data_IF_048070140423
#
_entry.id   IF_048070140423
#
_cell.length_a   1.000
_cell.length_b   1.000
_cell.length_c   1.000
_cell.angle_alpha   90.00
_cell.angle_beta   90.00
_cell.angle_gamma   90.00
#
_symmetry.space_group_name_H-M   'P 1'
#
loop_
_entity.id
_entity.type
_entity.pdbx_description
1 polymer ?
#
# COMPACT_ATOMS: atom_id res chain seq x y z
N UNK A 1 -24.19 -2.94 16.55
CA UNK A 1 -23.37 -2.25 16.76
C UNK A 1 -23.33 -1.19 18.44
N UNK A 2 -22.90 -1.51 19.67
CA UNK A 2 -23.36 -0.57 20.14
C UNK A 2 -23.12 1.13 20.27
N UNK A 3 -23.86 1.46 20.62
CA UNK A 3 -23.32 3.11 20.79
C UNK A 3 -22.51 3.61 20.87
N UNK A 4 -21.52 3.47 21.43
CA UNK A 4 -19.99 3.79 21.77
C UNK A 4 -19.34 3.07 20.52
N UNK A 5 -19.45 2.24 19.74
CA UNK A 5 -18.92 2.40 18.48
C UNK A 5 -19.03 2.80 17.59
N UNK A 6 -20.39 3.14 17.34
CA UNK A 6 -20.94 4.19 15.83
C UNK A 6 -20.29 5.62 16.19
N UNK A 7 -20.20 5.73 17.87
CA UNK A 7 -20.06 7.44 17.89
C UNK A 7 -18.11 7.29 17.38
N UNK A 8 -17.50 5.95 18.17
CA UNK A 8 -16.07 6.15 17.93
C UNK A 8 -15.96 5.86 16.13
N UNK A 9 -16.89 5.37 15.91
CA UNK A 9 -16.82 5.07 13.93
C UNK A 9 -16.69 6.23 13.42
N UNK A 10 -17.98 7.11 13.75
CA UNK A 10 -18.08 8.45 13.17
C UNK A 10 -17.08 9.61 13.43
N UNK A 11 -15.84 9.46 14.97
CA UNK A 11 -15.32 10.31 15.41
C UNK A 11 -13.90 9.96 14.39
N UNK A 12 -13.77 8.63 14.12
CA UNK A 12 -12.25 8.12 13.20
C UNK A 12 -12.74 8.58 11.64
N UNK A 13 -13.98 7.95 11.17
CA UNK A 13 -14.10 8.59 9.91
C UNK A 13 -13.86 10.03 9.48
N UNK A 14 -14.34 11.13 10.46
CA UNK A 14 -14.20 12.40 10.11
C UNK A 14 -12.57 12.93 10.09
N UNK A 15 -12.12 12.28 10.78
CA UNK A 15 -10.23 12.14 10.95
C UNK A 15 -9.30 11.61 10.11
N UNK A 16 -10.20 10.84 9.69
CA UNK A 16 -9.25 9.64 8.67
C UNK A 16 -8.24 10.32 8.05
N UNK A 17 -6.86 9.38 7.89
CA UNK A 17 -5.93 9.73 7.75
C UNK A 17 -5.73 9.63 5.88
N UNK A 18 -6.17 9.83 4.93
CA UNK A 18 -6.17 9.83 3.73
C UNK A 18 -4.75 10.08 3.47
N UNK A 19 -4.13 9.11 2.33
CA UNK A 19 -2.92 9.72 1.58
C UNK A 19 -2.80 9.28 -0.14
N UNK A 20 -2.35 9.75 -0.67
CA UNK A 20 -2.19 9.67 -1.68
C UNK A 20 -1.23 9.02 -2.27
N UNK A 21 -1.41 7.74 -2.75
CA UNK A 21 -0.24 6.60 -3.24
C UNK A 21 -0.10 7.09 -4.68
N UNK A 22 1.63 6.88 -4.96
CA UNK A 22 2.06 7.53 -6.63
C UNK A 22 1.34 6.25 -7.54
N UNK A 23 1.05 5.26 -7.27
CA UNK A 23 0.48 4.32 -8.19
C UNK A 23 -0.36 4.61 -8.72
N UNK A 24 -1.60 5.43 -8.36
CA UNK A 24 -3.29 6.32 -8.74
C UNK A 24 -2.55 7.34 -10.33
N UNK A 25 -1.49 7.28 -10.51
CA UNK A 25 -0.83 8.20 -11.57
C UNK A 25 0.35 7.01 -11.79
N UNK A 26 0.18 6.07 -12.26
CA UNK A 26 0.86 5.23 -12.26
C UNK A 26 1.43 5.34 -13.56
N UNK A 27 0.79 5.80 -15.17
CA UNK A 27 0.50 5.88 -16.48
C UNK A 27 1.13 7.54 -16.88
N UNK A 28 0.36 8.19 -16.17
CA UNK A 28 1.17 9.67 -15.75
C UNK A 28 2.35 9.47 -15.68
N UNK A 29 2.59 9.09 -14.88
CA UNK A 29 4.48 9.19 -14.04
C UNK A 29 5.28 8.12 -15.04
N UNK A 30 5.14 7.50 -15.66
CA UNK A 30 5.76 6.39 -16.57
C UNK A 30 5.93 7.38 -17.98
N UNK A 31 5.26 8.69 -18.21
CA UNK A 31 5.33 9.95 -19.19
C UNK A 31 5.73 10.58 -18.53
N UNK A 32 5.91 10.91 -17.34
CA UNK A 32 7.04 12.26 -16.57
C UNK A 32 5.79 13.29 -16.87
N UNK A 33 4.15 12.83 -16.94
CA UNK A 33 3.16 14.35 -16.53
C UNK A 33 3.06 14.23 -15.35
N UNK A 34 3.36 13.35 -14.53
CA UNK A 34 3.06 13.59 -13.28
C UNK A 34 4.89 13.46 -12.73
N UNK A 35 4.87 14.24 -11.92
CA UNK A 35 6.76 13.63 -10.77
C UNK A 35 6.19 13.80 -9.89
N UNK A 36 7.37 12.87 -8.40
CA UNK A 36 6.80 13.40 -6.85
C UNK A 36 6.73 14.40 -6.68
N UNK A 37 7.17 15.60 -7.30
CA UNK A 37 6.44 17.23 -6.69
C UNK A 37 5.49 17.64 -6.68
N UNK A 38 4.74 16.66 -7.90
CA UNK A 38 3.23 16.96 -8.26
C UNK A 38 2.62 16.49 -7.62
N UNK A 39 3.04 15.10 -6.96
CA UNK A 39 2.35 14.54 -5.84
C UNK A 39 1.80 15.42 -4.87
N UNK A 40 2.78 16.31 -4.22
CA UNK A 40 2.66 17.15 -2.88
C UNK A 40 1.34 18.10 -3.86
N UNK A 41 2.00 18.47 -4.58
CA UNK A 41 0.85 19.64 -5.06
C UNK A 41 -0.46 19.05 -4.95
N UNK A 42 -1.12 18.04 -5.54
CA UNK A 42 -2.04 16.93 -5.31
C UNK A 42 -2.93 17.12 -4.23
N UNK A 43 -1.92 16.33 -3.52
CA UNK A 43 -2.22 15.79 -2.12
C UNK A 43 -2.95 16.94 -1.39
N UNK A 44 -2.09 18.04 -1.37
CA UNK A 44 -2.43 19.58 -0.99
C UNK A 44 -3.64 19.90 -1.06
N UNK A 45 -3.70 19.90 -2.72
CA UNK A 45 -5.29 20.63 -3.26
C UNK A 45 -6.40 20.06 -2.76
N UNK A 46 -6.03 18.80 -2.35
CA UNK A 46 -7.44 17.55 -2.27
C UNK A 46 -7.50 17.46 -0.46
N UNK A 47 -6.43 18.65 0.17
CA UNK A 47 -6.43 18.68 2.15
C UNK A 47 -6.17 16.84 1.98
N UNK A 48 -5.19 16.20 1.55
CA UNK A 48 -5.06 14.52 1.99
C UNK A 48 -3.67 15.13 2.89
N UNK A 49 -3.52 14.08 3.76
CA UNK A 49 -2.49 14.05 5.06
C UNK A 49 -1.24 13.37 4.77
N UNK A 50 -0.99 13.14 3.61
CA UNK A 50 0.34 12.84 2.81
C UNK A 50 0.46 12.17 1.54
N UNK A 51 1.75 11.75 1.19
CA UNK A 51 2.12 11.23 0.11
C UNK A 51 2.48 10.01 0.03
N UNK A 52 2.27 8.71 -0.59
CA UNK A 52 2.83 7.48 -0.90
C UNK A 52 3.87 6.98 -1.99
N UNK A 53 5.25 7.40 -2.06
CA UNK A 53 5.82 6.99 -3.30
C UNK A 53 6.92 5.97 -3.12
N UNK A 54 6.35 5.07 -4.45
CA UNK A 54 7.45 4.05 -4.39
C UNK A 54 9.06 5.31 -5.29
N UNK A 55 10.06 4.27 -4.51
CA UNK A 55 11.46 4.95 -4.87
C UNK A 55 11.56 5.18 -6.29
N UNK A 56 11.18 3.92 -7.12
CA UNK A 56 11.20 4.30 -8.53
C UNK A 56 10.24 4.87 -9.86
N UNK A 57 8.97 5.55 -8.69
CA UNK A 57 7.90 6.32 -9.49
C UNK A 57 8.45 7.34 -9.94
N UNK A 58 8.32 7.71 -11.70
CA UNK A 58 8.83 8.94 -11.87
C UNK A 58 9.85 9.05 -13.34
N UNK A 59 10.02 7.41 -13.71
CA UNK A 59 11.36 7.04 -14.55
C UNK A 59 12.46 7.49 -13.91
N UNK A 60 12.55 8.90 -15.28
CA UNK A 60 14.35 9.60 -14.70
C UNK A 60 14.18 10.72 -13.50
N UNK A 61 13.51 11.18 -13.41
CA UNK A 61 12.70 11.96 -12.03
C UNK A 61 12.08 11.37 -11.02
N UNK A 62 12.69 9.90 -10.63
CA UNK A 62 12.21 9.13 -9.39
C UNK A 62 13.19 9.52 -8.57
N UNK A 63 12.42 9.13 -7.23
CA UNK A 63 13.21 9.79 -6.11
C UNK A 63 14.82 9.19 -6.00
N UNK A 64 14.94 7.98 -6.43
CA UNK A 64 15.90 6.97 -6.42
C UNK A 64 17.14 7.98 -7.34
N UNK A 65 16.90 8.49 -8.05
CA UNK A 65 17.52 9.06 -9.58
C UNK A 65 17.99 10.76 -9.44
N UNK A 66 17.11 11.50 -8.14
CA UNK A 66 17.33 12.79 -7.40
C UNK A 66 18.49 12.75 -7.18
N UNK A 67 19.30 14.17 -7.24
CA UNK A 67 20.31 14.45 -5.97
C UNK A 67 20.03 15.53 -5.05
N UNK A 68 20.94 15.13 -4.01
CA UNK A 68 20.77 15.30 -2.78
C UNK A 68 20.22 16.86 -2.37
N UNK A 69 20.35 18.02 -3.17
CA UNK A 69 19.88 19.08 -3.69
C UNK A 69 18.05 19.14 -3.93
N UNK A 70 18.00 18.10 -4.97
CA UNK A 70 16.39 17.70 -5.37
C UNK A 70 15.52 16.93 -4.37
N UNK A 71 16.26 15.85 -3.69
CA UNK A 71 15.26 15.65 -2.75
C UNK A 71 15.04 16.03 -1.38
N UNK A 72 16.62 17.61 -1.07
CA UNK A 72 15.90 18.04 -0.04
C UNK A 72 14.91 19.24 -0.53
N UNK A 73 14.58 19.88 -1.40
CA UNK A 73 13.69 20.67 -2.35
C UNK A 73 12.09 19.70 -2.07
N UNK A 74 12.36 18.86 -2.55
CA UNK A 74 11.37 17.69 -1.91
C UNK A 74 10.92 17.96 -0.57
N UNK A 75 11.51 17.72 0.26
CA UNK A 75 11.53 17.63 1.30
C UNK A 75 10.72 19.25 2.03
N UNK A 76 11.30 20.61 1.73
CA UNK A 76 10.92 21.34 1.94
C UNK A 76 9.62 21.87 1.74
N UNK A 77 9.38 21.36 0.23
CA UNK A 77 7.68 21.44 -0.18
C UNK A 77 7.10 20.78 0.33
N UNK A 78 7.11 19.21 1.00
CA UNK A 78 6.48 18.74 1.61
C UNK A 78 6.09 19.16 3.18
N UNK A 79 6.94 19.98 3.87
CA UNK A 79 6.95 20.84 4.65
C UNK A 79 5.82 21.79 4.61
N UNK A 80 6.22 22.81 3.72
CA UNK A 80 5.75 24.01 3.43
C UNK A 80 4.31 23.30 3.28
N UNK A 81 3.73 22.03 2.99
CA UNK A 81 2.12 21.87 2.19
C UNK A 81 1.39 21.34 3.59
N UNK A 82 2.36 21.04 4.90
CA UNK A 82 2.09 19.64 6.20
C UNK A 82 1.73 18.69 6.02
N UNK A 83 2.41 18.16 4.33
CA UNK A 83 2.48 16.31 4.30
C UNK A 83 3.59 15.80 4.79
N UNK A 84 2.77 14.45 5.59
CA UNK A 84 3.89 13.40 5.59
C UNK A 84 4.45 12.71 4.34
N UNK A 85 5.34 12.07 4.30
CA UNK A 85 5.89 11.58 3.25
C UNK A 85 6.43 10.37 3.64
N UNK A 86 5.56 8.98 2.91
CA UNK A 86 5.79 7.73 3.05
C UNK A 86 6.32 6.86 2.01
N UNK A 87 8.07 6.36 2.48
CA UNK A 87 8.46 5.78 0.97
C UNK A 87 8.28 4.56 0.87
N UNK A 88 8.29 4.01 -0.47
CA UNK A 88 8.14 2.87 -0.90
C UNK A 88 8.85 1.88 -1.70
N UNK A 89 9.04 0.67 -1.38
CA UNK A 89 10.16 -0.29 -2.49
C UNK A 89 9.33 -1.89 -2.47
N UNK A 90 10.11 -2.42 -4.03
CA UNK A 90 9.41 -3.67 -3.61
C UNK A 90 10.68 -4.99 -3.08
N UNK A 91 11.45 -4.94 -2.22
CA UNK A 91 11.96 -5.67 -2.20
C UNK A 91 12.24 -5.59 -0.46
N UNK A 92 12.93 -6.68 0.16
CA UNK A 92 13.39 -6.91 1.20
C UNK A 92 14.88 -6.99 1.33
N UNK A 93 15.83 -7.11 1.05
CA UNK A 93 16.74 -7.73 0.62
C UNK A 93 17.96 -6.10 1.01
N UNK A 94 18.81 -6.09 1.49
CA UNK A 94 19.80 -5.31 2.13
C UNK A 94 20.37 -3.76 1.46
N UNK A 95 20.26 -4.29 0.36
CA UNK A 95 20.89 -3.00 -0.67
C UNK A 95 19.45 -2.11 -0.85
N UNK A 96 17.99 -2.58 -1.50
CA UNK A 96 16.93 -2.21 -1.37
C UNK A 96 16.18 -1.16 -0.55
N UNK A 97 17.06 -2.20 0.92
CA UNK A 97 15.98 -1.30 1.73
C UNK A 97 17.11 -0.39 2.34
N UNK A 98 18.39 -0.24 2.24
CA UNK A 98 19.44 0.39 2.11
C UNK A 98 19.26 1.59 1.47
N UNK A 99 18.83 1.89 0.48
CA UNK A 99 18.43 2.86 -0.45
C UNK A 99 17.10 3.52 -0.41
N UNK A 100 16.09 2.63 0.02
CA UNK A 100 14.87 3.42 0.49
C UNK A 100 15.21 4.25 1.70
N UNK A 101 16.06 3.44 2.90
CA UNK A 101 15.98 4.43 3.87
C UNK A 101 16.75 5.32 3.62
N UNK A 102 17.75 5.29 2.96
CA UNK A 102 18.25 6.97 2.54
C UNK A 102 17.68 8.17 2.43
N UNK A 103 16.62 7.30 0.85
CA UNK A 103 15.75 8.25 0.73
C UNK A 103 14.88 8.72 1.54
N UNK A 104 14.49 7.85 2.47
CA UNK A 104 13.65 8.30 3.61
C UNK A 104 14.21 9.46 4.26
N UNK A 105 14.98 9.40 4.98
CA UNK A 105 16.10 10.28 5.54
C UNK A 105 16.08 11.63 5.13
N UNK A 106 16.79 11.22 3.40
CA UNK A 106 16.72 12.64 2.77
C UNK A 106 15.49 13.47 2.80
N UNK A 107 14.45 12.75 1.91
CA UNK A 107 12.69 13.51 1.69
C UNK A 107 12.46 13.92 3.61
N UNK A 108 12.82 13.36 4.28
CA UNK A 108 12.25 13.77 5.63
C UNK A 108 11.19 12.91 5.81
N UNK A 109 10.62 11.48 5.18
CA UNK A 109 9.32 10.69 5.35
C UNK A 109 9.34 10.10 6.73
N UNK A 110 8.53 9.65 7.21
CA UNK A 110 8.29 9.05 8.77
C UNK A 110 8.48 7.36 8.34
N UNK A 111 8.30 6.84 7.46
CA UNK A 111 7.72 5.63 6.84
C UNK A 111 8.60 5.13 5.47
N UNK A 112 8.72 3.74 5.96
CA UNK A 112 9.41 2.64 4.43
C UNK A 112 8.57 1.43 4.52
N UNK A 113 7.48 1.16 3.26
CA UNK A 113 7.36 0.58 3.27
C UNK A 113 8.05 -0.66 2.56
N UNK A 114 8.10 -2.19 2.52
CA UNK A 114 8.68 -3.00 1.71
C UNK A 114 7.29 -4.05 1.46
N UNK A 115 7.85 -5.17 0.60
CA UNK A 115 7.55 -6.36 0.53
C UNK A 115 7.99 -7.34 0.20
N UNK A 116 8.71 -8.22 0.55
CA UNK A 116 9.31 -9.48 -0.30
C UNK A 116 8.98 -9.99 -1.53
N UNK A 117 10.25 -10.50 -1.87
CA UNK A 117 10.12 -10.78 -3.33
C UNK A 117 11.13 -11.85 -3.87
N UNK A 118 10.87 -12.75 -3.23
CA UNK A 118 11.31 -14.74 -3.37
C UNK A 118 10.97 -15.71 -4.09
N UNK A 119 11.97 -16.12 -4.97
CA UNK A 119 11.12 -17.51 -5.35
C UNK A 119 11.90 -18.77 -4.34
N UNK A 120 10.67 -19.86 -4.15
CA UNK A 120 11.10 -20.90 -3.54
C UNK A 120 10.41 -21.46 -2.83
N UNK A 121 10.76 -22.64 -2.00
CA UNK A 121 9.19 -23.14 -1.16
C UNK A 121 9.60 -22.33 -0.03
N UNK A 122 7.72 -22.28 0.37
CA UNK A 122 7.55 -21.30 1.46
C UNK A 122 8.33 -21.30 2.59
N UNK A 123 9.10 -22.59 3.09
CA UNK A 123 10.01 -22.39 4.56
C UNK A 123 10.97 -21.29 4.22
N UNK A 124 11.81 -21.90 2.79
CA UNK A 124 12.86 -21.49 2.18
C UNK A 124 12.87 -19.18 2.31
N UNK A 125 11.51 -19.20 1.82
CA UNK A 125 11.39 -17.90 1.23
C UNK A 125 11.44 -17.30 2.81
N UNK A 126 10.40 -17.98 3.72
CA UNK A 126 10.17 -16.82 5.43
C UNK A 126 11.31 -16.85 5.56
N UNK A 127 12.31 -18.22 5.82
CA UNK A 127 13.68 -18.11 6.18
C UNK A 127 14.55 -16.84 5.81
N UNK A 128 14.47 -16.28 4.07
CA UNK A 128 14.95 -15.12 3.89
C UNK A 128 14.58 -14.36 4.33
N UNK A 129 13.46 -13.89 4.29
CA UNK A 129 12.64 -12.76 4.06
C UNK A 129 12.95 -12.49 6.80
N UNK A 130 12.69 -13.19 7.11
CA UNK A 130 13.13 -13.34 8.81
C UNK A 130 14.88 -12.35 8.62
N UNK A 131 15.70 -13.80 7.95
CA UNK A 131 16.91 -13.03 7.41
C UNK A 131 17.41 -11.45 7.75
N UNK A 132 15.77 -10.97 6.21
CA UNK A 132 16.26 -9.38 6.17
C UNK A 132 15.39 -8.86 7.01
N UNK A 133 14.87 -9.18 7.43
CA UNK A 133 14.18 -8.38 8.56
C UNK A 133 14.95 -8.68 10.00
N UNK A 134 16.07 -9.20 10.27
CA UNK A 134 17.07 -9.33 11.22
C UNK A 134 18.34 -8.32 10.81
N UNK A 135 18.34 -8.18 9.66
CA UNK A 135 19.43 -6.96 9.36
C UNK A 135 18.75 -5.68 9.58
N UNK A 136 17.53 -5.72 9.19
CA UNK A 136 16.61 -4.08 9.64
C UNK A 136 16.34 -3.70 10.62
N UNK A 137 16.26 -4.86 11.43
CA UNK A 137 16.36 -4.69 13.13
C UNK A 137 17.32 -3.41 13.67
N UNK A 138 18.39 -3.30 13.27
CA UNK A 138 19.61 -2.05 13.60
C UNK A 138 18.85 -0.63 13.43
N UNK A 139 17.84 -0.26 12.76
CA UNK A 139 17.13 0.89 12.58
C UNK A 139 16.07 0.51 13.23
N UNK A 140 15.87 0.16 14.31
CA UNK A 140 14.57 -0.14 15.12
C UNK A 140 14.42 1.35 15.93
N UNK A 141 15.34 2.07 16.32
CA UNK A 141 15.59 3.27 16.76
C UNK A 141 15.35 4.41 15.74
N UNK A 142 15.49 3.88 14.75
CA UNK A 142 15.87 5.62 13.76
C UNK A 142 15.12 6.45 13.75
N UNK A 143 13.69 6.37 13.99
CA UNK A 143 12.70 7.12 13.79
C UNK A 143 11.92 7.01 12.82
N UNK A 144 12.20 6.10 12.07
CA UNK A 144 11.19 5.77 10.61
C UNK A 144 10.15 4.39 11.60
N UNK A 145 9.44 4.28 10.77
CA UNK A 145 8.60 3.09 11.20
C UNK A 145 8.29 2.04 10.05
N UNK A 146 8.50 0.73 9.71
CA UNK A 146 8.86 0.22 8.49
C UNK A 146 7.08 -0.72 8.21
N UNK A 147 6.98 -1.21 7.22
CA UNK A 147 5.80 -1.76 7.10
C UNK A 147 6.05 -2.69 6.26
N UNK A 148 5.99 -4.05 6.35
CA UNK A 148 5.83 -5.37 5.89
C UNK A 148 4.51 -5.33 5.17
N UNK A 149 4.44 -5.12 3.75
CA UNK A 149 2.83 -5.71 2.93
C UNK A 149 2.84 -6.83 2.30
N UNK A 150 1.53 -7.09 3.09
CA UNK A 150 0.28 -8.07 2.23
C UNK A 150 0.65 -7.72 0.78
N UNK A 151 1.19 -9.10 0.19
CA UNK A 151 1.64 -8.09 -1.65
C UNK A 151 1.34 -10.06 -2.02
N UNK A 152 0.32 -10.50 -2.40
CA UNK A 152 -0.33 -11.47 -3.15
C UNK A 152 0.38 -13.10 -3.08
N UNK A 153 1.29 -13.35 -2.50
CA UNK A 153 2.29 -14.39 -2.40
C UNK A 153 2.21 -14.59 -0.89
N UNK A 154 2.36 -14.07 0.49
CA UNK A 154 2.29 -14.68 1.85
C UNK A 154 0.71 -14.64 2.32
N UNK A 155 0.62 -15.08 2.99
CA UNK A 155 -0.96 -15.30 3.78
C UNK A 155 -0.68 -14.41 4.96
N UNK A 156 -1.77 -13.78 5.26
CA UNK A 156 -1.83 -12.96 6.76
C UNK A 156 -0.90 -13.18 8.21
N UNK A 157 -1.14 -15.12 7.93
CA UNK A 157 -0.84 -15.54 9.33
C UNK A 157 0.98 -15.73 9.37
N UNK A 158 1.59 -15.87 8.16
CA UNK A 158 2.84 -15.49 7.57
C UNK A 158 3.28 -14.73 7.82
N UNK A 159 2.80 -13.88 7.19
CA UNK A 159 3.36 -12.55 7.98
C UNK A 159 3.17 -11.59 9.25
N UNK A 160 1.95 -11.85 9.84
CA UNK A 160 1.73 -11.87 11.37
C UNK A 160 2.76 -13.10 12.00
N UNK A 161 3.56 -14.17 11.66
CA UNK A 161 4.49 -14.67 12.25
C UNK A 161 5.97 -14.08 12.11
N UNK A 162 6.54 -13.50 10.76
CA UNK A 162 7.74 -12.68 10.49
C UNK A 162 7.46 -11.31 11.28
N UNK A 163 6.64 -10.89 11.09
CA UNK A 163 6.68 -9.48 12.45
C UNK A 163 6.60 -10.19 14.28
N UNK A 164 5.57 -10.82 14.50
CA UNK A 164 6.18 -11.10 15.52
C UNK A 164 7.29 -11.79 16.12
N UNK A 165 8.28 -12.16 15.23
CA UNK A 165 9.41 -13.24 16.02
C UNK A 165 10.16 -12.34 15.57
N UNK A 166 10.06 -10.91 14.43
CA UNK A 166 11.25 -9.89 14.56
C UNK A 166 11.38 -9.62 15.79
N UNK A 167 10.61 -9.20 17.16
CA UNK A 167 11.12 -8.50 18.13
C UNK A 167 11.23 -6.88 17.48
N UNK A 168 11.14 -6.56 16.35
CA UNK A 168 11.12 -4.81 15.87
C UNK A 168 9.76 -4.41 16.62
N UNK A 169 10.22 -2.83 17.68
CA UNK A 169 9.00 -2.09 17.82
C UNK A 169 8.65 -0.93 17.07
N UNK A 170 9.03 -1.34 15.68
CA UNK A 170 8.52 -0.20 14.77
C UNK A 170 8.34 -0.70 13.71
N UNK A 171 8.13 -2.08 13.16
CA UNK A 171 8.06 -3.04 12.33
C UNK A 171 6.36 -3.18 12.18
N UNK A 172 5.59 -3.18 11.66
CA UNK A 172 4.37 -3.44 11.65
C UNK A 172 3.58 -4.18 10.07
N UNK A 173 2.53 -4.28 9.49
CA UNK A 173 1.60 -4.72 8.74
C UNK A 173 1.24 -3.58 7.93
N UNK A 174 1.38 -3.39 6.42
CA UNK A 174 0.69 -3.06 5.50
C UNK A 174 -0.25 -3.56 4.79
N UNK A 175 -1.75 -3.48 5.11
CA UNK A 175 -2.87 -4.36 4.35
C UNK A 175 -3.45 -3.82 3.86
N UNK A 176 -3.29 -4.27 2.38
CA UNK A 176 -3.72 -4.21 0.98
C UNK A 176 -5.26 -5.12 0.51
N UNK A 177 -5.91 -3.85 0.12
CA UNK A 177 -7.17 -4.74 -0.22
C UNK A 177 -7.77 -5.59 -1.39
N UNK A 178 -7.19 -5.78 -1.71
CA UNK A 178 -6.91 -6.48 -2.83
C UNK A 178 -5.81 -7.90 -2.89
N UNK A 179 -4.85 -7.65 -2.51
CA UNK A 179 -3.60 -8.87 -2.89
C UNK A 179 -3.98 -10.33 -1.87
N UNK A 180 -4.40 -9.98 -0.60
CA UNK A 180 -4.78 -11.66 -0.06
C UNK A 180 -5.73 -12.46 -0.82
N UNK A 181 -6.20 -12.06 -1.85
CA UNK A 181 -7.22 -12.81 -3.14
C UNK A 181 -6.24 -13.94 -3.71
N UNK A 182 -5.09 -13.02 -4.43
CA UNK A 182 -4.09 -14.19 -4.65
C UNK A 182 -3.11 -14.88 -3.93
N UNK A 183 -3.54 -14.89 -2.53
CA UNK A 183 -2.55 -15.60 -1.45
C UNK A 183 -4.20 -16.28 -0.88
N UNK A 184 -5.12 -16.64 -1.35
CA UNK A 184 -5.64 -17.58 -1.59
C UNK A 184 -6.67 -17.40 -0.39
N UNK A 185 -6.99 -15.83 0.57
CA UNK A 185 -7.57 -15.87 1.37
C UNK A 185 -8.69 -15.13 1.22
N UNK A 186 -9.74 -15.17 2.00
CA UNK A 186 -10.94 -14.00 1.95
C UNK A 186 -10.66 -12.72 2.53
N UNK A 187 -10.79 -11.39 2.08
CA UNK A 187 -10.73 -10.07 2.73
C UNK A 187 -11.26 -9.95 4.13
N UNK A 188 -12.18 -10.24 4.45
CA UNK A 188 -12.19 -9.51 5.54
C UNK A 188 -11.66 -10.91 6.73
N UNK A 189 -11.49 -12.04 6.47
CA UNK A 189 -10.91 -13.25 7.28
C UNK A 189 -9.19 -13.10 7.32
N UNK A 190 -8.37 -12.35 6.24
CA UNK A 190 -7.10 -11.99 6.02
C UNK A 190 -6.96 -10.70 6.92
N UNK A 191 -8.15 -9.83 7.13
CA UNK A 191 -7.88 -8.80 8.09
C UNK A 191 -7.97 -8.78 9.38
N UNK A 192 -8.76 -9.76 9.80
CA UNK A 192 -9.11 -10.40 11.09
C UNK A 192 -7.75 -10.62 11.61
N UNK A 193 -6.99 -11.75 10.83
CA UNK A 193 -5.95 -12.79 10.81
C UNK A 193 -4.78 -11.44 11.55
N UNK A 194 -4.27 -10.06 10.23
CA UNK A 194 -3.76 -9.34 10.40
C UNK A 194 -3.62 -8.15 11.52
N UNK A 195 -5.11 -7.77 11.93
CA UNK A 195 -5.69 -6.74 12.42
C UNK A 195 -4.80 -6.50 13.89
N UNK A 196 -4.39 -6.97 14.65
CA UNK A 196 -3.35 -6.85 15.85
C UNK A 196 -2.09 -5.90 15.11
N UNK A 197 -1.59 -6.33 14.01
CA UNK A 197 -0.54 -5.44 13.79
C UNK A 197 -0.84 -4.63 12.34
N UNK A 198 -1.88 -4.49 11.81
CA UNK A 198 -1.90 -3.24 10.58
C UNK A 198 -2.06 -2.14 11.28
N UNK A 199 -1.19 -1.30 10.97
CA UNK A 199 -1.07 0.36 10.76
C UNK A 199 -0.90 1.09 9.55
N UNK A 200 -1.16 0.56 8.61
CA UNK A 200 -1.17 1.16 7.35
C UNK A 200 -1.84 0.23 6.06
N UNK A 201 -2.69 0.88 5.22
CA UNK A 201 -3.63 0.48 4.40
C UNK A 201 -3.39 1.14 2.53
N UNK A 202 -3.34 -0.12 2.24
CA UNK A 202 -3.71 0.22 0.12
C UNK A 202 -4.85 -0.12 0.36
N UNK A 203 -5.64 1.33 -0.45
CA UNK A 203 -7.23 1.14 -0.47
C UNK A 203 -7.44 0.92 -2.25
N UNK A 204 -7.51 -0.41 -2.69
CA UNK A 204 -8.27 -0.55 -4.16
C UNK A 204 -9.71 -1.03 -4.51
N UNK A 205 -9.88 -1.30 -5.57
CA UNK A 205 -11.01 -1.98 -5.96
C UNK A 205 -10.54 -3.33 -6.66
N UNK A 206 -11.40 -3.85 -6.50
CA UNK A 206 -11.10 -5.41 -7.56
C UNK A 206 -12.37 -6.43 -7.92
N UNK A 207 -12.19 -6.80 -9.15
CA UNK A 207 -13.00 -8.06 -9.52
C UNK A 207 -11.99 -9.09 -9.59
N UNK A 208 -13.48 -10.28 -8.00
CA UNK A 208 -12.12 -11.73 -8.19
C UNK A 208 -12.64 -12.69 -9.42
N UNK A 209 -11.16 -13.46 -9.73
CA UNK A 209 -11.78 -13.92 -10.95
C UNK A 209 -10.73 -15.78 -10.34
N UNK A 210 -11.97 -16.34 -10.75
CA UNK A 210 -11.50 -18.15 -10.09
C UNK A 210 -10.95 -18.62 -10.87
N UNK A 211 -9.94 -19.21 -10.57
CA UNK A 211 -8.40 -19.70 -11.21
C UNK A 211 -8.22 -20.95 -10.95
N UNK A 212 -8.94 -21.96 -11.64
CA UNK A 212 -8.79 -23.22 -11.01
C UNK A 212 -8.47 -23.90 -9.91
N UNK A 213 -7.99 -23.56 -8.57
CA UNK A 213 -7.99 -24.25 -6.92
C UNK A 213 -7.49 -22.62 -6.51
N UNK A 214 -7.51 -21.68 -7.06
CA UNK A 214 -6.92 -20.39 -6.67
C UNK A 214 -8.19 -19.51 -6.84
N UNK A 215 -7.37 -18.13 -6.67
CA UNK A 215 -8.11 -16.95 -6.82
C UNK A 215 -6.75 -15.85 -7.69
N UNK A 216 -7.39 -15.32 -8.55
CA UNK A 216 -6.93 -13.75 -8.74
C UNK A 216 -7.75 -12.67 -8.67
N UNK A 217 -7.07 -11.48 -8.91
CA UNK A 217 -7.99 -10.23 -8.86
C UNK A 217 -7.26 -8.72 -10.41
N UNK A 218 -8.51 -8.46 -10.69
CA UNK A 218 -8.21 -7.32 -11.69
C UNK A 218 -8.49 -6.18 -10.85
N UNK A 219 -7.63 -5.52 -11.03
CA UNK A 219 -8.09 -4.09 -10.13
C UNK A 219 -8.92 -3.19 -11.56
N UNK A 220 -10.08 -2.46 -10.66
CA UNK A 220 -11.15 -1.94 -11.23
C UNK A 220 -11.10 -0.34 -10.52
N UNK A 221 -11.64 0.64 -10.79
CA UNK A 221 -11.91 2.16 -10.45
C UNK A 221 -12.84 1.45 -8.90
N UNK A 222 -12.86 2.30 -7.94
CA UNK A 222 -13.26 1.92 -6.55
C UNK A 222 -14.50 2.24 -6.61
N UNK A 223 -15.63 0.94 -6.16
CA UNK A 223 -16.93 0.99 -6.37
C UNK A 223 -17.20 -0.05 -7.32
N UNK A 224 -16.65 -0.42 -8.16
CA UNK A 224 -16.99 -1.18 -9.23
C UNK A 224 -16.35 -2.73 -9.39
N UNK A 225 -15.97 -3.12 -7.90
CA UNK A 225 -14.97 -4.42 -7.61
C UNK A 225 -16.01 -5.11 -7.38
N UNK A 226 -15.53 -5.73 -6.82
CA UNK A 226 -16.02 -7.53 -5.35
C UNK A 226 -15.95 -7.12 -4.09
N UNK A 227 -14.85 -6.63 -3.88
CA UNK A 227 -14.22 -6.01 -2.64
C UNK A 227 -15.35 -5.89 -1.53
N UNK A 228 -15.40 -6.16 -0.04
CA UNK A 228 -16.08 -5.57 1.00
C UNK A 228 -15.85 -4.32 1.37
N UNK A 229 -15.38 -3.32 0.53
CA UNK A 229 -14.79 -1.71 0.37
C UNK A 229 -15.10 -0.85 2.06
N UNK A 230 -16.90 -1.04 2.01
CA UNK A 230 -17.31 -0.25 3.14
C UNK A 230 -17.55 -1.33 4.51
N UNK A 231 -16.99 -2.35 4.85
CA UNK A 231 -16.98 -3.38 5.59
C UNK A 231 -15.37 -2.96 6.22
N UNK A 232 -14.45 -3.22 5.27
CA UNK A 232 -12.86 -3.12 5.41
C UNK A 232 -12.60 -2.04 5.81
N UNK A 233 -13.09 -1.22 5.39
CA UNK A 233 -12.83 0.20 5.97
C UNK A 233 -13.03 0.88 7.33
N UNK A 234 -14.49 0.06 7.53
CA UNK A 234 -14.92 -0.05 8.59
C UNK A 234 -14.21 -0.07 9.81
N UNK A 235 -13.87 -1.81 9.65
CA UNK A 235 -13.30 -2.58 10.48
C UNK A 235 -11.66 -2.27 10.49
N UNK A 236 -10.88 -1.70 10.10
CA UNK A 236 -9.53 -1.05 9.97
C UNK A 236 -10.15 0.65 10.83
N UNK A 237 -10.91 1.32 10.63
CA UNK A 237 -11.28 2.32 11.16
C UNK A 237 -11.24 1.98 12.72
N UNK A 238 -11.96 1.40 13.18
CA UNK A 238 -12.12 0.88 14.43
C UNK A 238 -10.90 -0.23 15.36
N UNK A 239 -10.14 -0.24 14.72
CA UNK A 239 -8.92 -0.74 15.11
C UNK A 239 -8.07 -0.04 16.27
N UNK A 240 -7.85 -0.43 17.63
CA UNK A 240 -7.45 0.33 18.33
C UNK A 240 -8.50 0.53 19.76
N UNK A 241 -7.83 0.66 20.70
CA UNK A 241 -8.70 1.05 21.89
C UNK A 241 -8.66 2.63 21.94
N UNK A 242 -7.93 3.44 22.70
CA UNK A 242 -8.26 4.67 22.89
C UNK A 242 -7.90 5.64 21.66
N UNK A 243 -6.40 4.70 20.67
CA UNK A 243 -6.47 5.66 19.88
C UNK A 243 -6.61 5.23 18.70
N UNK A 244 -6.84 5.46 17.35
CA UNK A 244 -6.56 4.85 15.83
C UNK A 244 -5.20 4.01 16.05
N UNK A 245 -5.59 2.72 15.72
CA UNK A 245 -4.18 2.14 15.22
C UNK A 245 -3.32 2.46 13.47
N UNK A 246 -4.76 2.35 12.96
CA UNK A 246 -3.85 2.94 11.60
C UNK A 246 -4.31 4.10 11.38
N UNK A 247 -2.76 4.59 10.87
CA UNK A 247 -2.37 5.63 10.73
C UNK A 247 -2.39 6.32 9.63
N UNK A 248 -2.33 5.56 8.56
CA UNK A 248 -2.08 6.01 7.00
C UNK A 248 -3.11 5.11 5.78
N UNK A 249 -4.21 5.48 5.57
CA UNK A 249 -4.98 5.01 4.48
C UNK A 249 -4.20 5.27 2.83
N UNK A 250 -3.87 4.77 1.95
CA UNK A 250 -3.11 4.93 1.38
C UNK A 250 -4.02 5.04 0.02
N UNK A 251 -4.81 5.97 -1.03
CA UNK A 251 -5.48 6.25 -2.04
C UNK A 251 -4.76 5.21 -3.01
N UNK A 252 -4.79 3.95 -3.34
CA UNK A 252 -3.89 2.97 -4.53
C UNK A 252 -4.82 2.61 -5.65
N UNK A 253 -5.49 3.68 -6.61
CA UNK A 253 -6.50 4.00 -7.46
C UNK A 253 -5.48 2.90 -8.54
N UNK A 254 -6.04 1.73 -9.09
CA UNK A 254 -5.54 0.57 -9.94
C UNK A 254 -6.70 0.64 -10.74
N UNK A 255 -6.53 0.72 -12.26
CA UNK A 255 -7.44 0.08 -13.37
C UNK A 255 -6.23 -0.74 -14.39
N UNK A 256 -7.17 -2.25 -14.52
CA UNK A 256 -6.67 -2.73 -15.39
C UNK A 256 -5.20 -4.02 -15.12
N UNK A 257 -5.01 -3.47 -14.02
CA UNK A 257 -3.68 -4.43 -13.32
C UNK A 257 -4.34 -5.66 -12.66
N UNK A 258 -4.09 -6.75 -13.59
CA UNK A 258 -4.42 -8.04 -13.21
C UNK A 258 -3.41 -8.52 -12.80
N UNK A 259 -3.33 -9.34 -11.52
CA UNK A 259 -2.65 -10.40 -10.78
C UNK A 259 -3.44 -11.60 -10.65
N UNK A 260 -2.44 -12.96 -10.76
CA UNK A 260 -2.78 -14.38 -11.00
C UNK A 260 -2.70 -14.54 -9.67
N UNK A 261 -3.24 -15.76 -9.56
CA UNK A 261 -3.52 -16.56 -8.15
C UNK A 261 -2.04 -17.19 -7.63
N UNK A 262 -1.66 -16.73 -6.88
CA UNK A 262 -0.51 -17.51 -6.60
C UNK A 262 -0.25 -18.79 -5.10
N UNK A 263 -1.63 -18.69 -4.31
CA UNK A 263 -1.50 -19.93 -3.25
C UNK A 263 -3.01 -20.70 -3.67
N UNK A 264 -3.23 -22.25 -3.55
CA UNK A 264 -4.36 -22.68 -4.07
C UNK A 264 -4.94 -23.40 -2.77
N UNK A 265 -5.71 -24.09 -2.77
CA UNK A 265 -6.47 -24.71 -2.11
C UNK A 265 -5.59 -26.50 -1.48
N UNK A 266 -5.41 -26.81 -2.58
CA UNK A 266 -4.26 -27.88 -2.40
C UNK A 266 -2.55 -28.13 -2.27
N UNK A 267 -2.20 -27.19 -1.87
CA UNK A 267 -0.48 -26.97 -2.51
C UNK A 267 -0.05 -27.08 -1.15
N UNK A 268 -0.60 -27.90 -0.03
CA UNK A 268 0.30 -28.27 0.91
C UNK A 268 0.88 -27.51 2.48
N UNK A 269 1.78 -28.05 2.85
CA UNK A 269 2.02 -27.14 4.10
C UNK A 269 3.77 -26.41 3.55
N UNK A 270 4.33 -26.97 2.62
CA UNK A 270 5.67 -26.09 2.03
C UNK A 270 5.67 -25.37 0.68
N UNK A 271 4.31 -25.16 -0.21
CA UNK A 271 4.44 -24.43 -1.40
C UNK A 271 5.66 -24.09 -1.94
N UNK A 272 5.87 -24.12 -3.65
CA UNK A 272 6.23 -23.80 -4.13
C UNK A 272 5.90 -21.78 -4.82
N UNK A 273 6.51 -21.05 -3.98
CA UNK A 273 5.69 -19.65 -4.19
C UNK A 273 7.30 -19.04 -5.57
N UNK A 274 6.35 -19.07 -6.41
CA UNK A 274 6.88 -18.90 -7.69
C UNK A 274 7.22 -17.48 -7.96
N UNK A 275 8.60 -17.18 -8.63
CA UNK A 275 8.79 -15.81 -9.06
C UNK A 275 7.98 -14.90 -9.94
N UNK A 276 7.91 -13.68 -9.46
CA UNK A 276 6.78 -12.92 -10.28
C UNK A 276 8.31 -11.41 -10.95
N UNK A 277 7.82 -11.67 -11.71
CA UNK A 277 7.96 -10.21 -11.93
C UNK A 277 7.51 -9.12 -11.91
N UNK A 278 7.86 -7.49 -11.82
CA UNK A 278 6.87 -6.24 -11.68
C UNK A 278 5.60 -6.38 -12.72
N UNK A 279 4.55 -6.60 -12.67
CA UNK A 279 3.17 -6.30 -13.52
C UNK A 279 3.24 -4.74 -13.58
N UNK A 280 3.07 -4.43 -14.92
CA UNK A 280 2.54 -2.56 -15.36
C UNK A 280 1.47 -3.02 -16.32
N UNK A 281 0.50 -1.95 -15.31
CA UNK A 281 -0.39 -1.72 -16.66
C UNK A 281 -0.32 -1.57 -18.08
N UNK A 282 -0.95 -2.32 -18.67
CA UNK A 282 -0.05 -1.81 -19.99
C UNK A 282 -0.05 -0.87 -21.03
N UNK A 283 0.87 -0.68 -21.46
CA UNK A 283 1.02 0.68 -22.28
C UNK A 283 -0.49 0.86 -23.42
N UNK A 284 -0.44 2.02 -23.08
CA UNK A 284 -2.10 2.72 -24.00
C UNK A 284 -1.23 2.48 -25.69
N UNK A 285 -2.28 2.56 -26.72
CA UNK A 285 -1.63 2.62 -28.50
C UNK A 285 -1.38 4.25 -28.15
N UNK A 286 -0.19 4.64 -28.85
CA UNK A 286 0.03 5.96 -29.34
C UNK A 286 -1.20 7.26 -29.17
N UNK A 287 -1.86 6.41 -30.27
CA UNK A 287 -3.46 7.42 -29.88
C UNK A 287 -4.45 7.40 -29.06
N UNK A 288 -3.71 7.04 -28.12
CA UNK A 288 -4.85 7.02 -26.84
C UNK A 288 -4.11 7.69 -25.84
N UNK A 289 -2.56 8.02 -25.77
CA UNK A 289 -2.44 8.08 -24.55
C UNK A 289 -2.52 9.51 -24.04
N UNK A 290 -2.83 10.50 -24.58
CA UNK A 290 -3.54 11.46 -23.73
C UNK A 290 -4.89 11.04 -22.92
N UNK A 291 -5.75 10.82 -23.56
CA UNK A 291 -7.27 10.24 -23.24
C UNK A 291 -6.86 9.19 -21.97
N UNK A 292 -5.91 8.00 -22.16
CA UNK A 292 -5.49 7.06 -21.42
C UNK A 292 -5.18 7.79 -19.87
N UNK A 293 -4.17 8.90 -19.97
CA UNK A 293 -3.32 9.75 -18.74
C UNK A 293 -4.35 10.53 -18.37
N UNK A 294 -5.52 11.42 -18.90
CA UNK A 294 -6.81 12.24 -18.66
C UNK A 294 -7.76 11.14 -17.42
N UNK A 295 -7.59 10.32 -18.07
CA UNK A 295 -8.60 8.95 -17.60
C UNK A 295 -7.98 8.57 -16.14
N UNK A 296 -6.98 8.30 -16.43
CA UNK A 296 -6.08 7.88 -15.14
C UNK A 296 -6.10 8.71 -13.73
N UNK A 297 -5.81 9.84 -14.19
CA UNK A 297 -6.09 11.16 -13.53
C UNK A 297 -7.59 11.38 -12.49
N UNK A 298 -8.79 11.35 -13.30
CA UNK A 298 -9.82 11.32 -13.01
C UNK A 298 -10.26 10.60 -12.33
N UNK A 299 -9.90 9.17 -12.84
CA UNK A 299 -10.36 7.89 -11.73
C UNK A 299 -9.38 7.93 -10.52
N UNK A 300 -7.95 8.29 -10.02
CA UNK A 300 -7.49 8.93 -8.67
C UNK A 300 -8.59 10.14 -7.71
N UNK A 301 -9.01 11.17 -8.54
CA UNK A 301 -10.04 12.19 -8.05
C UNK A 301 -11.22 11.47 -7.84
N UNK A 302 -11.80 10.20 -8.41
CA UNK A 302 -12.73 9.68 -8.15
C UNK A 302 -12.90 8.89 -6.61
N UNK A 303 -11.82 8.27 -6.84
CA UNK A 303 -11.32 7.63 -5.46
C UNK A 303 -11.48 7.95 -4.29
N UNK A 304 -10.75 9.60 -3.89
CA UNK A 304 -10.86 10.35 -2.88
C UNK A 304 -12.48 10.61 -2.63
N UNK A 305 -13.47 11.23 -3.53
CA UNK A 305 -14.25 11.05 -3.17
C UNK A 305 -15.43 9.98 -3.16
N UNK A 306 -15.36 8.85 -3.44
CA UNK A 306 -15.72 7.60 -3.26
C UNK A 306 -15.54 7.47 -1.67
N UNK A 307 -14.31 7.61 -1.33
CA UNK A 307 -13.78 7.58 0.19
C UNK A 307 -14.47 8.45 1.06
N UNK A 308 -14.66 9.19 0.73
CA UNK A 308 -15.21 10.49 1.17
C UNK A 308 -16.72 9.80 1.89
N UNK A 309 -17.01 9.95 0.67
CA UNK A 309 -18.29 9.79 0.54
C UNK A 309 -18.72 8.15 1.71
N UNK A 310 -18.02 6.84 1.36
CA UNK A 310 -17.99 6.22 2.51
C UNK A 310 -18.11 6.79 4.33
N UNK A 311 -17.32 7.50 4.41
CA UNK A 311 -16.91 8.11 5.42
C UNK A 311 -17.90 9.04 6.07
N UNK A 312 -18.70 9.60 5.31
CA UNK A 312 -19.85 10.37 5.26
C UNK A 312 -21.04 9.40 6.16
N UNK A 313 -21.39 8.42 5.63
CA UNK A 313 -22.39 7.18 5.58
C UNK A 313 -21.85 7.01 6.85
N UNK A 314 -20.76 6.53 7.24
CA UNK A 314 -20.25 6.48 8.45
C UNK A 314 -20.38 7.66 9.60
N UNK A 315 -20.86 8.78 9.43
CA UNK A 315 -21.27 9.95 10.44
C UNK A 315 -22.06 10.23 10.35
N UNK A 316 -23.02 9.93 9.93
CA UNK A 316 -24.85 9.68 9.45
C UNK A 316 -25.04 11.03 8.68
N UNK A 317 -24.27 11.55 7.86
CA UNK A 317 -24.70 12.38 6.70
C UNK A 317 -25.42 11.94 5.71
#
# INVERSE_FOLDING_TARGET
MGKYNQELLAERARNIPLYLHAYAFHLNMRYERVLPGDLLDIAHQQKLKGVKIHVEDGESQSLQKLNDQQLHDFKEKAKKYNLDVHIETSASDKATLTDAIRIAVATGATSVRFYPRYEGHLNDVMAKIANDIAWLSQYDDCGLSFTIEQHEDLQGHELVTLVNNSGMKNLSILFDFGNMINANEQPLSALEVMSPLITQVHIKDAKIIKEGKGWGHEACRSGHGDLPMEEMLKALLLLGEDKPQVHAFGLEEEVEYYAPAFRFDDEGDNPWIPWRDASYTPLPDSNMIDARLAQEKEHALAQIKYIRDICDKFIGN
#
